data_IF_834523048509
#
_entry.id   IF_834523048509
#
_cell.length_a   1.000
_cell.length_b   1.000
_cell.length_c   1.000
_cell.angle_alpha   90.00
_cell.angle_beta   90.00
_cell.angle_gamma   90.00
#
_symmetry.space_group_name_H-M   'P 1'
#
loop_
_entity.id
_entity.type
_entity.pdbx_description
1 polymer ?
#
# COMPACT_ATOMS: atom_id res chain seq x y z
N UNK A 1 13.85 -18.87 -8.95
CA UNK A 1 13.99 -17.48 -8.81
C UNK A 1 12.32 -16.94 -9.10
N UNK A 2 12.28 -15.90 -8.34
CA UNK A 2 10.59 -15.14 -7.98
C UNK A 2 10.98 -13.80 -8.85
N UNK A 3 10.44 -13.83 -9.63
CA UNK A 3 9.96 -12.21 -10.58
C UNK A 3 8.67 -11.75 -10.58
N UNK A 4 8.26 -10.70 -10.72
CA UNK A 4 6.73 -9.66 -10.92
C UNK A 4 6.59 -9.07 -11.94
N UNK A 5 5.57 -8.99 -12.62
CA UNK A 5 4.82 -8.32 -13.24
C UNK A 5 3.75 -7.97 -13.31
N UNK A 6 3.32 -7.01 -13.66
CA UNK A 6 2.10 -5.83 -13.65
C UNK A 6 1.52 -6.15 -15.21
N UNK A 7 -0.12 -6.57 -15.09
CA UNK A 7 -0.82 -7.00 -15.83
C UNK A 7 -2.27 -5.75 -15.86
N UNK A 8 -2.26 -5.38 -16.73
CA UNK A 8 -3.46 -4.05 -17.11
C UNK A 8 -4.48 -5.11 -17.02
N UNK A 9 -5.50 -5.13 -16.03
CA UNK A 9 -6.85 -5.63 -16.35
C UNK A 9 -7.92 -4.90 -17.35
N UNK A 10 -8.84 -6.00 -18.16
CA UNK A 10 -9.58 -5.58 -19.05
C UNK A 10 -10.83 -4.70 -18.21
N UNK A 11 -10.60 -3.88 -17.26
CA UNK A 11 -11.60 -2.88 -16.83
C UNK A 11 -11.42 -1.53 -17.35
N UNK A 12 -12.60 -0.83 -16.93
CA UNK A 12 -13.23 0.68 -17.07
C UNK A 12 -12.21 1.53 -16.25
N UNK A 13 -11.31 1.92 -16.68
CA UNK A 13 -9.48 2.83 -16.34
C UNK A 13 -10.30 3.88 -15.60
N UNK A 14 -11.73 4.47 -15.26
CA UNK A 14 -12.26 6.01 -14.86
C UNK A 14 -12.99 5.64 -13.56
N UNK A 15 -13.30 4.40 -13.28
CA UNK A 15 -14.34 4.13 -12.71
C UNK A 15 -13.97 3.04 -11.55
N UNK A 16 -13.28 3.69 -10.19
CA UNK A 16 -12.47 3.42 -9.47
C UNK A 16 -13.17 3.78 -7.81
N UNK A 17 -12.56 2.70 -6.91
CA UNK A 17 -13.29 3.24 -5.57
C UNK A 17 -11.63 3.24 -5.24
N UNK A 18 -11.53 4.15 -3.91
CA UNK A 18 -10.45 4.06 -2.89
C UNK A 18 -10.84 4.14 -1.66
N UNK A 19 -10.05 3.25 -1.00
CA UNK A 19 -10.56 2.83 0.56
C UNK A 19 -10.48 4.46 1.20
N UNK A 20 -9.06 5.00 1.18
CA UNK A 20 -9.11 6.32 1.91
C UNK A 20 -10.31 6.99 1.49
N UNK A 21 -11.41 7.00 0.75
CA UNK A 21 -12.34 7.69 0.29
C UNK A 21 -13.37 7.44 1.64
N UNK A 22 -13.65 5.69 1.88
CA UNK A 22 -14.46 5.52 2.66
C UNK A 22 -14.07 5.87 4.02
N UNK A 23 -12.56 6.07 4.65
CA UNK A 23 -12.74 6.73 5.87
C UNK A 23 -12.55 8.10 5.43
N UNK A 24 -12.54 9.10 4.66
CA UNK A 24 -12.78 10.33 4.88
C UNK A 24 -14.27 10.74 4.69
N UNK A 25 -15.22 10.05 4.10
CA UNK A 25 -16.56 10.66 3.57
C UNK A 25 -17.50 9.97 4.02
N UNK A 26 -17.09 8.28 4.80
CA UNK A 26 -18.71 8.07 5.20
C UNK A 26 -18.93 9.19 6.78
N UNK A 27 -17.96 8.96 7.29
CA UNK A 27 -18.21 10.35 8.41
C UNK A 27 -18.95 10.92 8.23
N UNK A 28 -18.42 11.85 7.36
CA UNK A 28 -19.31 12.76 6.57
C UNK A 28 -20.53 12.49 6.43
N UNK A 29 -20.85 11.82 5.83
CA UNK A 29 -22.31 11.08 5.51
C UNK A 29 -23.03 10.82 6.33
N UNK A 30 -22.94 10.11 7.48
CA UNK A 30 -23.70 10.00 8.81
C UNK A 30 -24.12 11.49 9.45
N UNK A 31 -22.54 12.39 9.41
CA UNK A 31 -23.53 13.26 9.82
C UNK A 31 -24.41 14.73 9.21
N UNK A 32 -24.22 14.51 7.87
CA UNK A 32 -25.53 15.17 6.73
C UNK A 32 -26.69 13.86 7.29
N UNK A 33 -26.52 13.11 7.18
CA UNK A 33 -28.09 12.19 7.42
C UNK A 33 -28.66 12.57 8.81
N UNK A 34 -27.73 12.90 9.94
CA UNK A 34 -28.20 13.20 11.28
C UNK A 34 -28.75 14.24 11.34
N UNK A 35 -28.14 15.39 10.17
CA UNK A 35 -28.88 16.63 10.23
C UNK A 35 -30.21 16.77 9.98
N UNK A 36 -30.25 15.96 8.59
CA UNK A 36 -31.26 15.81 7.93
C UNK A 36 -32.51 15.45 8.61
N UNK A 37 -32.08 14.37 9.80
CA UNK A 37 -33.08 13.89 10.64
C UNK A 37 -33.17 14.72 12.01
N UNK A 38 -32.41 15.71 12.16
CA UNK A 38 -33.10 16.88 12.72
C UNK A 38 -33.50 17.64 12.58
N UNK A 39 -33.53 18.21 10.92
CA UNK A 39 -34.43 19.13 10.36
C UNK A 39 -35.91 18.27 10.38
N UNK A 40 -35.64 17.26 10.10
CA UNK A 40 -37.03 16.53 9.95
C UNK A 40 -37.82 16.73 11.62
N UNK A 41 -37.05 16.63 12.60
CA UNK A 41 -37.72 16.44 13.91
C UNK A 41 -37.97 18.67 14.13
N UNK A 42 -37.33 19.00 14.19
CA UNK A 42 -37.24 20.46 13.89
C UNK A 42 -38.86 21.00 13.40
N UNK A 43 -38.86 20.32 11.86
CA UNK A 43 -40.24 20.70 11.32
C UNK A 43 -41.32 19.60 11.87
N UNK A 44 -41.34 18.65 12.22
CA UNK A 44 -42.41 18.11 13.00
C UNK A 44 -42.78 18.33 14.28
N UNK A 45 -41.65 19.12 14.92
CA UNK A 45 -42.44 19.98 16.28
C UNK A 45 -42.37 21.25 16.07
N UNK A 46 -42.57 21.99 15.39
CA UNK A 46 -42.95 23.41 14.87
C UNK A 46 -44.49 22.92 14.68
N UNK A 47 -44.58 22.25 13.54
CA UNK A 47 -46.31 21.82 13.09
C UNK A 47 -46.80 20.94 14.11
N UNK A 48 -46.34 21.09 15.17
CA UNK A 48 -47.27 20.51 16.91
C UNK A 48 -47.40 18.19 16.51
N UNK A 49 -46.28 17.97 15.13
CA UNK A 49 -46.72 16.86 15.00
C UNK A 49 -46.08 15.70 15.92
N UNK A 50 -46.46 15.07 16.53
CA UNK A 50 -46.46 14.11 17.69
C UNK A 50 -44.93 12.92 16.96
N UNK A 51 -44.10 13.35 16.05
CA UNK A 51 -43.41 12.30 15.34
C UNK A 51 -41.42 13.12 15.88
N UNK A 52 -41.05 11.61 16.54
CA UNK A 52 -39.29 11.96 16.97
C UNK A 52 -38.97 11.46 16.72
N UNK A 53 -37.57 11.22 15.45
CA UNK A 53 -36.49 10.71 15.63
C UNK A 53 -35.29 10.63 16.30
N UNK A 54 -35.01 9.54 16.40
CA UNK A 54 -33.71 9.32 17.55
C UNK A 54 -32.35 9.97 16.61
N UNK A 55 -31.66 10.63 17.42
CA UNK A 55 -30.14 11.38 16.72
C UNK A 55 -28.74 10.40 17.56
N UNK A 56 -28.70 9.68 16.12
CA UNK A 56 -27.48 8.38 16.67
C UNK A 56 -25.89 9.05 16.18
N UNK A 57 -25.01 8.74 16.59
CA UNK A 57 -23.46 9.16 16.44
C UNK A 57 -23.14 8.29 14.66
N UNK A 58 -23.67 7.35 14.59
CA UNK A 58 -23.69 6.23 13.28
C UNK A 58 -24.95 5.95 13.07
N UNK A 59 -25.80 6.17 12.16
CA UNK A 59 -26.95 5.32 11.48
C UNK A 59 -26.72 4.25 11.28
N UNK A 60 -27.80 3.12 11.26
CA UNK A 60 -27.40 1.87 10.34
C UNK A 60 -28.16 2.69 9.60
N UNK A 61 -28.20 1.55 8.14
CA UNK A 61 -29.00 1.29 6.83
C UNK A 61 -30.24 1.17 7.12
N UNK A 62 -30.37 0.28 8.46
CA UNK A 62 -32.14 -0.29 8.84
C UNK A 62 -32.82 1.18 9.06
N UNK A 63 -31.83 1.53 9.66
CA UNK A 63 -32.67 2.91 10.66
C UNK A 63 -33.13 3.94 9.80
N UNK A 64 -32.19 4.52 8.76
CA UNK A 64 -32.28 5.31 7.89
C UNK A 64 -33.88 4.59 6.46
N UNK A 65 -34.05 3.53 6.30
CA UNK A 65 -35.10 2.65 6.01
C UNK A 65 -36.31 2.90 6.84
N UNK A 66 -36.07 3.25 8.13
CA UNK A 66 -37.50 2.95 8.73
C UNK A 66 -37.86 4.46 8.59
N UNK A 67 -36.84 5.42 8.67
CA UNK A 67 -37.28 6.75 8.54
C UNK A 67 -38.21 7.08 6.96
N UNK A 68 -37.47 6.68 5.98
CA UNK A 68 -38.23 6.59 4.92
C UNK A 68 -39.40 5.95 5.03
N UNK A 69 -39.44 4.86 4.81
CA UNK A 69 -40.69 4.07 4.97
C UNK A 69 -42.51 5.26 5.88
N UNK A 70 -41.70 5.29 7.04
CA UNK A 70 -42.50 6.13 8.08
C UNK A 70 -43.06 7.62 7.06
N UNK A 71 -41.97 7.79 6.81
CA UNK A 71 -42.11 9.78 5.50
C UNK A 71 -42.95 9.49 4.84
N UNK A 72 -42.94 8.31 3.90
CA UNK A 72 -43.32 8.31 2.44
C UNK A 72 -45.27 8.03 2.89
N UNK A 73 -45.32 6.99 4.46
CA UNK A 73 -46.92 6.72 4.87
C UNK A 73 -47.25 8.65 5.11
N UNK A 74 -46.57 8.94 5.70
CA UNK A 74 -47.11 10.49 6.36
C UNK A 74 -46.87 11.25 5.11
N UNK A 75 -46.52 11.44 3.50
CA UNK A 75 -46.11 12.22 2.97
C UNK A 75 -47.86 12.32 1.90
N UNK A 76 -48.24 10.24 2.38
CA UNK A 76 -49.40 10.03 1.09
C UNK A 76 -50.28 10.32 2.15
N UNK A 77 -50.91 10.52 3.71
CA UNK A 77 -51.96 10.73 4.45
C UNK A 77 -51.86 12.35 4.06
N UNK A 78 -50.61 12.86 3.98
CA UNK A 78 -50.92 14.65 4.21
C UNK A 78 -51.44 14.93 2.60
N UNK A 79 -51.15 14.55 1.51
CA UNK A 79 -51.33 14.42 0.09
C UNK A 79 -50.38 15.22 -0.17
N UNK A 80 -49.33 15.29 0.28
CA UNK A 80 -48.33 16.27 0.19
C UNK A 80 -46.89 15.49 -1.18
N UNK A 81 -47.92 14.68 -2.26
CA UNK A 81 -46.79 14.04 -3.34
C UNK A 81 -46.97 14.85 -4.42
N UNK A 82 -46.44 15.86 -4.31
CA UNK A 82 -45.51 16.79 -5.45
C UNK A 82 -44.41 16.96 -5.93
N UNK A 83 -43.88 16.59 -7.35
CA UNK A 83 -42.86 17.24 -7.54
C UNK A 83 -42.79 18.65 -8.10
N UNK A 84 -41.65 18.84 -7.93
CA UNK A 84 -41.57 20.13 -8.86
C UNK A 84 -41.07 21.72 -8.08
N UNK A 85 -41.31 22.73 -8.56
CA UNK A 85 -41.69 23.53 -8.03
C UNK A 85 -42.97 23.54 -6.65
N UNK A 86 -42.56 24.25 -5.54
CA UNK A 86 -43.64 23.52 -4.35
C UNK A 86 -43.44 22.81 -3.54
N UNK A 87 -42.61 21.54 -3.87
CA UNK A 87 -42.43 20.67 -3.12
C UNK A 87 -42.10 20.92 -1.81
N UNK A 88 -42.89 20.07 -1.16
CA UNK A 88 -43.11 19.46 0.37
C UNK A 88 -42.05 19.76 1.25
N UNK A 89 -41.87 20.66 1.92
CA UNK A 89 -40.07 21.10 2.98
C UNK A 89 -39.68 18.77 2.77
N UNK A 90 -40.89 17.80 3.90
CA UNK A 90 -40.43 17.06 4.11
C UNK A 90 -39.59 16.45 2.83
N UNK A 91 -40.58 16.46 1.72
CA UNK A 91 -40.18 15.51 1.05
C UNK A 91 -38.90 15.70 0.46
N UNK A 92 -39.04 16.72 0.90
CA UNK A 92 -37.02 17.53 -0.11
C UNK A 92 -36.48 16.87 0.80
N UNK A 93 -36.23 17.11 2.13
CA UNK A 93 -35.40 16.35 3.25
C UNK A 93 -35.47 14.87 3.01
N UNK A 94 -36.71 14.01 2.72
CA UNK A 94 -36.79 12.73 2.51
C UNK A 94 -35.85 12.33 1.37
N UNK A 95 -36.06 13.54 0.21
CA UNK A 95 -35.23 12.44 -0.89
C UNK A 95 -33.66 13.19 -0.86
N UNK A 96 -32.99 14.16 -0.02
CA UNK A 96 -32.12 14.10 0.61
C UNK A 96 -31.15 13.37 1.34
N UNK A 97 -31.94 12.54 2.23
CA UNK A 97 -31.78 11.73 3.39
C UNK A 97 -31.47 10.64 2.62
N UNK A 98 -32.55 9.83 1.70
CA UNK A 98 -32.61 9.08 0.56
C UNK A 98 -31.19 8.44 -0.52
N UNK A 99 -31.02 9.93 -0.91
CA UNK A 99 -29.29 10.35 -1.53
C UNK A 99 -28.16 9.95 -0.31
N UNK A 100 -28.03 10.25 0.49
CA UNK A 100 -27.05 9.93 1.63
C UNK A 100 -26.97 8.99 1.92
N UNK A 101 -28.11 8.29 2.08
CA UNK A 101 -28.40 6.56 2.11
C UNK A 101 -28.17 5.58 1.49
N UNK A 102 -28.04 6.61 0.26
CA UNK A 102 -27.62 5.33 -0.64
C UNK A 102 -25.84 5.56 -0.80
N UNK A 103 -25.56 6.71 -0.80
CA UNK A 103 -23.75 7.31 -0.65
C UNK A 103 -23.46 5.90 0.55
N UNK A 104 -24.19 6.02 1.90
CA UNK A 104 -23.66 5.72 2.55
C UNK A 104 -23.66 3.50 2.78
N UNK A 105 -24.68 3.09 1.93
CA UNK A 105 -24.98 1.98 1.08
C UNK A 105 -23.69 1.61 0.42
N UNK A 106 -23.51 2.18 -0.49
CA UNK A 106 -21.93 2.42 -1.84
C UNK A 106 -20.96 2.57 -0.88
N UNK A 107 -20.84 2.78 0.41
CA UNK A 107 -20.06 2.83 1.03
C UNK A 107 -19.24 1.57 1.69
N UNK A 108 -20.81 1.12 2.22
CA UNK A 108 -20.35 -0.14 3.02
C UNK A 108 -20.00 -1.22 2.02
N UNK A 109 -20.47 -1.28 0.75
CA UNK A 109 -20.47 -2.53 -0.11
C UNK A 109 -18.53 -2.44 -0.58
N UNK A 110 -18.78 -1.11 -1.00
CA UNK A 110 -17.37 -0.86 -1.10
C UNK A 110 -16.17 -1.03 -0.22
N UNK A 111 -16.39 -1.09 1.05
CA UNK A 111 -16.02 -1.94 2.10
C UNK A 111 -15.67 -3.34 2.33
N UNK A 112 -16.65 -4.05 2.32
CA UNK A 112 -16.44 -5.44 1.84
C UNK A 112 -16.10 -6.03 1.49
N UNK A 113 -15.90 -5.28 -0.60
CA UNK A 113 -15.08 -5.62 -1.26
C UNK A 113 -13.84 -5.05 -1.34
N UNK A 114 -13.30 -4.05 -0.53
CA UNK A 114 -12.03 -3.97 -0.47
C UNK A 114 -11.32 -4.76 0.33
N UNK A 115 -11.75 -5.49 1.41
CA UNK A 115 -11.22 -6.11 2.32
C UNK A 115 -10.19 -5.05 2.72
N UNK A 116 -9.37 -6.12 2.67
CA UNK A 116 -7.66 -5.18 3.28
C UNK A 116 -6.63 -4.36 1.80
N UNK A 117 -7.82 -4.49 0.82
CA UNK A 117 -6.86 -3.45 -0.76
C UNK A 117 -7.33 -2.50 -0.03
N UNK A 118 -6.05 -1.04 -0.77
CA UNK A 118 -6.28 0.08 -1.03
C UNK A 118 -7.42 0.64 -1.88
N UNK A 119 -7.83 -0.01 -3.18
CA UNK A 119 -8.35 0.07 -4.35
C UNK A 119 -9.20 -0.87 -4.93
N UNK A 120 -10.01 -1.03 -5.75
CA UNK A 120 -10.70 -1.87 -6.59
C UNK A 120 -11.23 -1.14 -8.15
N UNK A 121 -11.25 -1.56 -9.15
CA UNK A 121 -12.33 -1.29 -10.18
C UNK A 121 -13.79 -1.32 -10.13
N UNK A 122 -14.72 -0.81 -10.60
CA UNK A 122 -15.82 -1.12 -10.11
C UNK A 122 -16.96 -2.19 -10.92
N UNK A 123 -15.60 -2.09 -12.31
CA UNK A 123 -15.85 -3.12 -13.54
C UNK A 123 -15.65 -4.65 -13.29
N UNK A 124 -14.20 -4.49 -12.31
CA UNK A 124 -13.63 -5.66 -12.00
C UNK A 124 -12.99 -5.55 -10.56
N UNK A 125 -13.74 -6.00 -9.66
CA UNK A 125 -13.68 -5.89 -8.43
C UNK A 125 -12.40 -6.47 -7.60
N UNK A 126 -11.76 -7.25 -8.55
CA UNK A 126 -10.16 -8.10 -7.92
C UNK A 126 -9.37 -7.72 -8.58
N UNK A 127 -9.68 -6.54 -9.25
CA UNK A 127 -8.60 -5.91 -10.26
C UNK A 127 -7.91 -4.04 -9.22
N UNK A 128 -6.91 -4.39 -8.64
CA UNK A 128 -6.82 -3.24 -7.84
C UNK A 128 -6.20 -1.48 -8.83
N UNK A 129 -6.22 -0.84 -8.13
CA UNK A 129 -5.32 0.38 -9.29
C UNK A 129 -3.55 0.55 -8.83
N UNK A 130 -2.80 0.28 -9.92
CA UNK A 130 -1.53 0.01 -9.84
C UNK A 130 -0.91 1.25 -10.53
N UNK A 131 0.58 1.34 -10.35
CA UNK A 131 1.22 1.94 -11.14
C UNK A 131 1.82 1.04 -12.21
N UNK A 132 1.28 1.31 -13.85
CA UNK A 132 1.85 0.59 -15.03
C UNK A 132 3.72 0.75 -15.16
N UNK A 133 3.82 0.38 -15.83
CA UNK A 133 5.55 0.68 -16.41
C UNK A 133 5.36 1.37 -17.49
N UNK A 134 5.04 2.59 -17.32
CA UNK A 134 5.06 4.13 -18.24
C UNK A 134 5.37 3.17 -19.70
N UNK A 135 4.36 3.90 -20.46
CA UNK A 135 4.52 4.61 -22.22
C UNK A 135 5.23 5.84 -22.43
N UNK A 136 6.48 5.87 -23.01
CA UNK A 136 7.00 6.95 -22.77
C UNK A 136 6.58 8.38 -23.16
N UNK A 137 5.69 8.03 -24.06
CA UNK A 137 4.87 9.48 -24.75
C UNK A 137 3.54 9.78 -23.75
N UNK A 138 3.03 8.96 -22.76
CA UNK A 138 1.76 9.75 -22.09
C UNK A 138 2.21 10.05 -20.74
N UNK A 139 2.70 11.06 -20.58
CA UNK A 139 2.92 11.73 -19.57
C UNK A 139 2.01 12.13 -18.16
N UNK A 140 1.00 10.43 -18.08
CA UNK A 140 0.07 10.64 -17.00
C UNK A 140 0.50 9.66 -15.89
N UNK A 141 0.86 9.85 -14.95
CA UNK A 141 1.16 9.10 -13.88
C UNK A 141 -0.61 8.96 -13.14
N UNK A 142 -1.19 8.18 -14.24
CA UNK A 142 -1.95 7.53 -14.21
C UNK A 142 -2.43 6.33 -13.51
N UNK A 143 -3.05 5.66 -12.35
CA UNK A 143 -3.16 4.08 -12.29
C UNK A 143 -4.20 3.65 -13.09
N UNK A 144 -4.03 1.96 -13.33
CA UNK A 144 -4.58 1.42 -14.20
C UNK A 144 -5.09 0.20 -13.20
N UNK A 145 -6.17 0.08 -13.25
CA UNK A 145 -6.73 -1.43 -12.74
C UNK A 145 -5.46 -2.69 -13.51
N UNK A 146 -5.49 -3.56 -12.15
CA UNK A 146 -4.79 -4.43 -12.52
C UNK A 146 -4.48 -5.58 -11.20
N UNK A 147 -3.51 -6.60 -11.98
CA UNK A 147 -2.88 -7.31 -11.36
C UNK A 147 -1.33 -7.45 -10.93
N UNK A 148 -0.89 -7.61 -10.20
CA UNK A 148 0.59 -7.38 -9.50
C UNK A 148 0.56 -9.57 -9.85
N UNK A 149 1.34 -9.91 -11.04
CA UNK A 149 1.15 -11.32 -10.86
C UNK A 149 2.80 -11.58 -10.56
N UNK A 150 3.16 -12.72 -9.99
CA UNK A 150 4.24 -13.11 -9.37
C UNK A 150 4.86 -14.58 -9.68
N UNK A 151 5.90 -14.69 -10.29
CA UNK A 151 5.86 -16.59 -10.79
C UNK A 151 7.07 -16.59 -10.07
N UNK A 152 7.47 -18.27 -9.97
CA UNK A 152 8.84 -18.72 -9.49
C UNK A 152 9.22 -19.72 -10.83
N UNK A 153 10.21 -19.25 -11.35
CA UNK A 153 10.83 -20.26 -12.59
C UNK A 153 11.86 -20.99 -11.70
N UNK A 154 11.79 -21.82 -12.33
CA UNK A 154 12.82 -23.36 -12.20
C UNK A 154 13.32 -23.86 -13.08
N UNK A 155 14.92 -23.99 -13.60
CA UNK A 155 15.34 -23.91 -15.09
C UNK A 155 13.92 -24.16 -16.09
N UNK A 156 13.71 -22.87 -16.43
CA UNK A 156 12.54 -22.49 -17.34
C UNK A 156 11.05 -22.76 -17.22
N UNK A 157 10.97 -23.91 -16.41
CA UNK A 157 9.66 -24.30 -15.76
C UNK A 157 8.69 -22.86 -15.03
N UNK A 158 7.74 -22.77 -14.96
CA UNK A 158 7.06 -21.92 -13.92
C UNK A 158 6.87 -22.80 -12.77
N UNK A 159 7.26 -22.75 -11.64
CA UNK A 159 6.72 -24.01 -10.45
C UNK A 159 5.86 -23.61 -10.24
N UNK A 160 5.81 -21.80 -9.60
CA UNK A 160 4.48 -21.54 -8.63
C UNK A 160 4.10 -20.16 -9.70
N UNK A 161 2.56 -19.68 -9.50
CA UNK A 161 2.49 -18.34 -9.74
C UNK A 161 1.75 -18.09 -8.31
N UNK A 162 1.46 -16.61 -8.04
CA UNK A 162 0.94 -16.11 -7.34
C UNK A 162 0.50 -14.32 -7.54
N UNK A 163 -1.29 -14.29 -7.47
CA UNK A 163 -1.83 -13.24 -8.26
C UNK A 163 -1.90 -12.20 -6.87
N UNK A 164 -1.07 -10.78 -6.67
CA UNK A 164 -1.36 -10.17 -5.29
C UNK A 164 -1.67 -8.71 -5.63
N UNK A 165 -2.92 -8.30 -4.70
CA UNK A 165 -3.29 -6.98 -4.46
C UNK A 165 -2.68 -6.33 -4.75
N UNK A 166 -1.14 -6.25 -4.27
CA UNK A 166 -0.22 -5.14 -3.62
C UNK A 166 0.23 -5.21 -5.23
N UNK A 167 0.61 -3.56 -4.99
CA UNK A 167 1.27 -2.88 -5.49
C UNK A 167 2.99 -3.06 -5.74
N UNK A 168 3.05 -3.12 -4.73
CA UNK A 168 4.78 -3.65 -4.45
C UNK A 168 5.46 -4.82 -3.97
N UNK A 169 5.91 -5.14 -4.91
CA UNK A 169 6.89 -6.62 -5.15
C UNK A 169 7.35 -7.02 -3.84
N UNK A 170 7.62 -6.02 -3.12
CA UNK A 170 8.26 -6.24 -1.24
C UNK A 170 7.61 -6.69 -0.47
N UNK A 171 5.91 -7.15 -0.79
CA UNK A 171 5.11 -7.36 0.36
C UNK A 171 4.33 -8.76 -0.79
N UNK A 172 5.17 -9.40 -1.71
CA UNK A 172 4.42 -10.81 -2.13
C UNK A 172 5.28 -11.70 -2.36
N UNK A 173 6.50 -11.49 -1.71
CA UNK A 173 7.58 -12.55 -1.46
C UNK A 173 7.14 -13.46 -0.18
N UNK A 174 6.46 -13.12 0.53
CA UNK A 174 5.98 -14.17 1.80
C UNK A 174 4.81 -14.61 1.12
N UNK A 175 3.87 -13.94 0.91
CA UNK A 175 2.65 -14.82 0.46
C UNK A 175 3.00 -15.94 -0.59
N UNK A 176 3.37 -15.50 -1.14
CA UNK A 176 4.26 -16.43 -2.42
C UNK A 176 5.53 -17.85 -2.23
N UNK A 177 6.04 -17.29 -0.86
CA UNK A 177 6.80 -18.56 -0.10
C UNK A 177 5.57 -19.48 0.31
N UNK A 178 4.79 -18.30 1.38
CA UNK A 178 4.02 -19.43 2.15
C UNK A 178 3.03 -20.24 0.81
N UNK A 179 2.15 -19.71 -0.17
CA UNK A 179 1.67 -20.51 -0.90
C UNK A 179 2.25 -21.61 -1.65
N UNK A 180 3.65 -21.65 -2.17
CA UNK A 180 4.36 -22.40 -2.44
C UNK A 180 4.16 -23.28 -1.67
N UNK A 181 4.79 -23.45 -0.17
CA UNK A 181 4.76 -24.66 0.81
C UNK A 181 3.66 -24.87 0.86
N UNK A 182 2.30 -24.41 1.17
CA UNK A 182 0.67 -25.12 1.13
C UNK A 182 0.49 -26.20 0.48
N UNK A 183 1.24 -25.33 -1.24
CA UNK A 183 1.26 -26.71 -2.31
C UNK A 183 1.76 -27.63 -2.45
N UNK A 184 3.00 -27.51 -1.85
CA UNK A 184 4.20 -28.65 -2.11
C UNK A 184 4.43 -29.19 -1.03
N UNK A 185 4.04 -28.79 -0.16
CA UNK A 185 4.37 -29.29 1.58
C UNK A 185 5.69 -29.09 2.10
N UNK A 186 6.74 -27.86 1.57
CA UNK A 186 8.06 -28.01 1.73
C UNK A 186 8.73 -26.28 1.19
N UNK A 187 9.61 -25.96 1.98
CA UNK A 187 10.23 -24.69 1.78
C UNK A 187 11.20 -24.46 0.29
N UNK A 188 11.11 -24.23 -0.71
CA UNK A 188 12.28 -23.76 -1.54
C UNK A 188 13.92 -23.34 -1.06
N UNK A 189 14.73 -24.28 -1.61
CA UNK A 189 16.15 -24.19 -0.55
C UNK A 189 16.94 -23.12 -0.62
N UNK A 190 16.29 -22.32 -2.16
CA UNK A 190 16.90 -21.05 -2.58
C UNK A 190 15.97 -20.27 -3.28
N UNK A 191 15.72 -19.06 -2.83
CA UNK A 191 15.15 -17.94 -3.14
C UNK A 191 15.96 -16.46 -4.19
N UNK A 192 15.86 -16.35 -5.54
CA UNK A 192 16.66 -15.42 -6.09
C UNK A 192 15.62 -14.45 -6.76
N UNK A 193 15.66 -12.88 -5.88
CA UNK A 193 14.32 -12.16 -6.75
C UNK A 193 15.56 -10.74 -6.93
N UNK A 194 14.70 -9.98 -7.59
CA UNK A 194 15.27 -8.82 -7.85
C UNK A 194 15.16 -8.06 -6.67
N UNK A 195 15.61 -6.42 -7.03
CA UNK A 195 15.52 -5.52 -5.77
C UNK A 195 14.60 -5.38 -4.94
N UNK A 196 13.55 -4.85 -5.48
CA UNK A 196 12.32 -4.56 -4.83
C UNK A 196 11.83 -5.39 -4.23
N UNK A 197 12.35 -7.02 -3.73
CA UNK A 197 12.08 -7.79 -2.67
C UNK A 197 13.01 -8.05 -1.70
N UNK A 198 14.18 -6.88 -1.35
CA UNK A 198 15.21 -6.58 -0.14
C UNK A 198 14.18 -6.02 0.74
N UNK A 199 13.92 -6.79 1.78
CA UNK A 199 13.10 -5.96 2.86
C UNK A 199 13.59 -7.31 4.14
N UNK A 200 13.42 -6.28 5.30
CA UNK A 200 13.90 -7.11 6.50
C UNK A 200 13.07 -8.06 7.28
N UNK A 201 11.76 -7.84 6.29
CA UNK A 201 10.57 -8.73 6.40
C UNK A 201 11.07 -9.97 5.78
N UNK A 202 11.16 -10.00 4.74
CA UNK A 202 11.63 -11.41 3.70
C UNK A 202 12.81 -11.32 3.85
N UNK A 203 13.63 -11.13 4.83
CA UNK A 203 15.25 -11.93 5.22
C UNK A 203 14.68 -12.32 6.30
N UNK A 204 13.84 -11.88 7.04
CA UNK A 204 13.72 -12.40 8.25
C UNK A 204 12.82 -14.25 8.63
N UNK A 205 11.62 -13.58 7.39
CA UNK A 205 10.61 -14.99 7.10
C UNK A 205 11.92 -16.29 6.88
N UNK A 206 12.42 -15.78 5.19
CA UNK A 206 13.50 -16.50 4.73
C UNK A 206 14.60 -16.97 6.08
N UNK A 207 15.07 -16.36 6.85
CA UNK A 207 15.84 -17.31 8.25
C UNK A 207 15.04 -18.18 8.72
N UNK A 208 13.50 -17.69 9.33
CA UNK A 208 13.03 -18.65 9.84
C UNK A 208 12.85 -20.02 9.32
N UNK A 209 12.35 -19.62 8.02
CA UNK A 209 12.07 -21.03 7.08
C UNK A 209 13.51 -21.65 6.72
N UNK A 210 14.57 -21.51 6.53
CA UNK A 210 16.15 -22.30 6.51
C UNK A 210 16.10 -22.09 5.09
N UNK A 211 15.48 -21.01 4.44
CA UNK A 211 15.42 -20.46 2.86
C UNK A 211 16.76 -19.76 2.43
N UNK A 212 18.06 -19.98 1.80
CA UNK A 212 18.80 -19.23 1.53
C UNK A 212 18.24 -18.04 0.64
N UNK A 213 18.14 -17.33 1.05
CA UNK A 213 17.40 -15.92 0.06
C UNK A 213 18.42 -14.60 -0.01
N UNK A 214 18.77 -14.98 -1.55
CA UNK A 214 19.59 -14.31 -2.28
C UNK A 214 18.71 -12.93 -3.11
N UNK A 215 18.05 -12.17 -2.43
CA UNK A 215 16.95 -10.91 -2.50
C UNK A 215 18.07 -9.91 -2.66
N UNK A 216 18.10 -9.43 -3.74
CA UNK A 216 18.81 -7.80 -4.17
C UNK A 216 17.92 -6.50 -3.49
N UNK A 217 18.25 -6.24 -2.77
CA UNK A 217 17.67 -4.66 -2.00
C UNK A 217 18.43 -3.27 -2.74
N UNK A 218 16.77 -2.32 -2.53
CA UNK A 218 17.11 -1.04 -3.26
C UNK A 218 18.28 -0.65 -2.77
N UNK A 219 18.64 0.08 -3.30
CA UNK A 219 20.23 1.01 -3.32
C UNK A 219 21.56 0.20 -3.46
N UNK A 220 21.37 -1.35 -3.77
CA UNK A 220 22.43 -2.09 -3.59
C UNK A 220 24.04 -1.49 -4.95
N UNK A 221 22.90 -1.12 -5.68
CA UNK A 221 23.42 -0.52 -7.11
C UNK A 221 24.56 0.93 -6.31
N UNK A 222 23.59 2.28 -5.92
CA UNK A 222 24.23 3.17 -5.42
C UNK A 222 25.38 3.00 -4.28
N UNK A 223 25.32 1.90 -3.56
CA UNK A 223 26.28 1.67 -2.45
C UNK A 223 27.26 0.89 -3.29
N UNK A 224 27.62 0.80 -4.31
CA UNK A 224 28.94 0.39 -5.43
C UNK A 224 29.41 1.47 -5.74
N UNK A 225 28.64 2.69 -5.99
CA UNK A 225 29.24 4.20 -6.57
C UNK A 225 30.28 4.65 -6.02
N UNK A 226 31.33 5.26 -6.35
CA UNK A 226 32.68 5.98 -5.72
C UNK A 226 31.68 6.87 -5.06
N UNK A 227 32.26 7.31 -3.72
CA UNK A 227 31.80 8.50 -2.87
C UNK A 227 32.37 9.97 -3.43
N UNK A 228 31.48 10.49 -4.16
CA UNK A 228 31.49 11.92 -4.35
C UNK A 228 30.62 13.34 -3.68
N UNK A 229 31.08 14.27 -3.60
CA UNK A 229 30.43 15.32 -3.05
C UNK A 229 28.78 15.39 -3.40
N UNK A 230 28.27 14.96 -3.70
CA UNK A 230 26.55 14.88 -4.44
C UNK A 230 25.52 13.39 -3.48
N UNK A 231 26.68 12.34 -3.58
CA UNK A 231 26.03 11.32 -2.71
C UNK A 231 27.12 10.83 -1.23
N UNK A 232 27.92 11.57 -0.86
CA UNK A 232 28.66 11.64 0.43
C UNK A 232 27.32 11.64 1.54
N UNK A 233 26.38 12.57 1.68
CA UNK A 233 25.94 12.90 2.14
C UNK A 233 24.38 11.82 2.67
N UNK A 234 24.76 10.41 1.51
CA UNK A 234 23.76 9.39 1.97
C UNK A 234 24.33 8.29 2.97
N UNK A 235 23.22 7.54 3.65
CA UNK A 235 23.62 6.94 4.71
C UNK A 235 24.67 5.86 4.41
N UNK A 236 24.32 4.91 3.53
CA UNK A 236 25.31 4.07 3.01
C UNK A 236 26.19 4.09 2.64
N UNK A 237 26.95 5.82 2.62
CA UNK A 237 27.96 6.21 1.89
C UNK A 237 28.82 6.70 3.34
N UNK A 238 28.33 6.64 4.52
CA UNK A 238 28.58 7.30 5.52
C UNK A 238 29.97 6.32 6.09
N UNK A 239 31.06 6.77 6.62
CA UNK A 239 31.95 5.88 7.41
C UNK A 239 31.15 5.09 8.18
N UNK A 240 31.54 4.02 9.07
CA UNK A 240 31.40 3.54 10.35
C UNK A 240 32.49 3.79 11.55
N UNK A 241 31.98 4.47 12.81
CA UNK A 241 33.28 4.14 13.90
C UNK A 241 33.23 2.69 14.32
N UNK A 242 34.55 2.37 15.00
CA UNK A 242 34.78 1.28 15.81
C UNK A 242 33.41 0.29 16.15
N UNK A 243 32.79 1.09 16.77
CA UNK A 243 30.92 0.55 17.28
C UNK A 243 30.25 0.85 16.14
N UNK A 244 30.56 0.91 14.94
CA UNK A 244 29.57 0.78 13.55
C UNK A 244 28.74 1.97 13.87
N UNK A 245 28.55 3.41 14.72
CA UNK A 245 27.86 4.66 14.55
C UNK A 245 28.30 4.96 13.30
N UNK A 246 27.48 5.59 12.50
CA UNK A 246 27.63 6.63 11.36
C UNK A 246 28.61 7.69 11.46
N UNK A 247 28.99 8.25 11.08
CA UNK A 247 30.34 9.17 10.67
C UNK A 247 29.72 10.13 9.81
N UNK A 248 29.43 11.68 10.15
CA UNK A 248 28.68 12.34 9.03
C UNK A 248 30.08 13.07 8.40
N UNK A 249 29.71 13.73 7.05
CA UNK A 249 31.01 13.77 6.08
C UNK A 249 31.39 15.04 6.80
N UNK A 250 31.36 15.55 7.70
CA UNK A 250 31.92 16.14 8.32
C UNK A 250 33.24 16.05 9.44
N UNK A 251 33.00 14.59 9.46
CA UNK A 251 33.87 13.64 10.83
C UNK A 251 33.35 13.32 12.42
N UNK A 252 32.13 14.09 12.44
CA UNK A 252 31.56 13.78 13.54
C UNK A 252 30.33 12.82 13.66
N UNK A 253 30.56 11.87 14.27
CA UNK A 253 29.48 11.16 15.22
C UNK A 253 28.55 10.93 14.88
N UNK A 254 27.38 10.19 15.08
CA UNK A 254 26.54 10.18 15.28
C UNK A 254 25.73 10.15 16.69
N UNK A 255 24.98 10.62 17.79
CA UNK A 255 24.97 9.89 18.96
C UNK A 255 23.31 8.61 18.79
N UNK A 256 22.97 8.18 19.72
CA UNK A 256 21.87 7.68 19.44
C UNK A 256 20.50 8.03 20.59
N UNK A 257 19.63 8.18 19.83
CA UNK A 257 18.21 9.16 20.23
C UNK A 257 17.73 7.98 21.01
N UNK A 258 17.55 6.83 20.36
CA UNK A 258 16.32 6.05 20.81
C UNK A 258 16.50 4.70 20.25
N UNK A 259 16.47 3.54 20.45
CA UNK A 259 16.41 2.36 20.51
C UNK A 259 14.93 1.53 20.36
N UNK A 260 14.73 1.43 19.08
CA UNK A 260 13.16 0.64 19.18
C UNK A 260 12.87 -0.40 18.42
N UNK A 261 12.42 -2.00 19.39
CA UNK A 261 12.27 -3.35 18.98
C UNK A 261 10.90 -3.41 18.54
N UNK A 262 10.68 -4.08 17.08
CA UNK A 262 9.67 -4.50 17.01
C UNK A 262 9.24 -5.73 16.65
N UNK A 263 8.38 -6.54 16.90
CA UNK A 263 8.37 -8.19 17.21
C UNK A 263 7.66 -8.40 15.98
N UNK A 264 6.62 -7.79 14.83
CA UNK A 264 5.47 -7.76 14.20
C UNK A 264 6.36 -9.66 13.03
N UNK A 265 7.31 -9.85 13.04
CA UNK A 265 7.49 -10.77 11.83
C UNK A 265 8.19 -12.03 12.74
N UNK A 266 8.01 -12.16 14.29
CA UNK A 266 8.45 -13.27 14.57
C UNK A 266 9.85 -12.83 14.77
N UNK A 267 10.45 -12.33 14.20
CA UNK A 267 11.78 -11.69 14.40
C UNK A 267 12.13 -10.58 15.05
N UNK A 268 12.97 -10.59 16.19
CA UNK A 268 13.06 -8.84 16.63
C UNK A 268 13.59 -7.81 15.89
N UNK A 269 13.37 -6.56 15.10
CA UNK A 269 13.63 -5.99 14.04
C UNK A 269 14.32 -4.61 15.42
N UNK A 270 15.58 -4.88 15.66
CA UNK A 270 15.85 -3.62 16.91
C UNK A 270 15.97 -2.36 15.30
N UNK A 271 15.63 -1.23 15.60
CA UNK A 271 16.09 0.02 14.92
C UNK A 271 16.90 0.97 16.06
N UNK A 272 17.95 1.33 15.34
CA UNK A 272 18.65 2.65 15.93
C UNK A 272 18.44 3.23 15.58
N UNK A 273 18.23 4.90 16.32
CA UNK A 273 17.36 5.80 15.72
C UNK A 273 19.01 6.88 16.56
N UNK A 274 19.26 7.41 15.11
CA UNK A 274 20.60 8.49 15.54
C UNK A 274 20.39 9.91 15.65
N UNK A 275 21.13 10.74 16.02
CA UNK A 275 21.58 11.96 15.86
C UNK A 275 22.45 12.72 15.47
N UNK A 276 23.03 13.75 14.97
CA UNK A 276 24.38 14.27 14.94
C UNK A 276 23.50 16.04 15.49
N UNK A 277 24.30 16.20 16.90
CA UNK A 277 24.10 17.10 17.49
C UNK A 277 25.12 18.08 17.01
N UNK A 278 26.38 18.32 16.35
CA UNK A 278 27.12 18.62 15.47
C UNK A 278 26.31 19.57 14.16
N UNK A 279 25.08 19.90 14.08
CA UNK A 279 24.76 20.07 12.83
C UNK A 279 24.81 21.78 12.79
N UNK A 280 24.75 22.60 14.09
CA UNK A 280 23.75 23.78 13.77
C UNK A 280 24.84 24.93 13.57
N UNK A 281 26.14 25.23 13.33
CA UNK A 281 27.02 25.67 12.86
C UNK A 281 27.72 25.25 11.44
N UNK A 282 26.91 24.06 10.83
CA UNK A 282 28.25 23.08 9.96
C UNK A 282 27.78 23.92 8.16
N UNK A 283 28.83 23.81 7.82
CA UNK A 283 29.25 24.68 6.80
C UNK A 283 28.55 23.67 5.77
N UNK A 284 28.25 22.10 6.53
CA UNK A 284 28.03 21.23 4.68
C UNK A 284 26.66 21.46 5.42
N UNK A 285 25.41 21.97 6.18
CA UNK A 285 24.11 21.78 6.76
C UNK A 285 23.20 21.89 5.66
N UNK A 286 23.22 22.96 4.82
CA UNK A 286 22.63 23.08 3.52
C UNK A 286 22.07 21.83 2.49
N UNK A 287 23.36 21.66 2.48
CA UNK A 287 23.78 20.26 1.52
C UNK A 287 23.24 18.54 2.34
N UNK A 288 23.47 18.72 3.64
CA UNK A 288 23.21 17.37 4.88
C UNK A 288 21.93 17.15 5.06
N UNK A 289 21.07 18.34 5.65
CA UNK A 289 19.68 18.21 6.10
C UNK A 289 19.14 19.52 6.43
N UNK A 290 17.73 19.27 6.05
CA UNK A 290 16.71 20.31 6.62
C UNK A 290 16.18 20.51 7.80
N UNK A 291 16.39 19.63 8.56
CA UNK A 291 16.23 19.77 10.26
C UNK A 291 16.68 20.27 11.13
N UNK A 292 15.77 20.83 11.77
CA UNK A 292 16.42 21.66 12.82
C UNK A 292 17.29 21.07 14.02
N UNK A 293 16.79 19.94 14.47
CA UNK A 293 17.94 19.64 15.51
C UNK A 293 18.58 18.42 15.04
N UNK A 294 19.00 19.17 13.95
CA UNK A 294 20.36 18.35 12.96
C UNK A 294 20.15 17.18 12.35
N UNK A 295 20.56 16.33 11.68
CA UNK A 295 20.96 15.22 10.62
C UNK A 295 20.13 13.87 11.58
N UNK A 296 19.46 13.02 10.75
CA UNK A 296 19.00 12.02 11.51
C UNK A 296 19.65 10.85 11.14
N UNK A 297 19.73 9.32 11.48
CA UNK A 297 19.83 8.49 10.97
C UNK A 297 19.12 7.18 11.18
N UNK A 298 18.65 6.35 10.45
CA UNK A 298 17.91 5.01 11.37
C UNK A 298 19.01 3.47 10.51
N UNK A 299 19.32 2.82 11.62
CA UNK A 299 19.99 2.08 11.22
C UNK A 299 19.41 0.61 12.02
N UNK A 300 19.06 -0.40 11.16
CA UNK A 300 18.72 -2.07 11.57
C UNK A 300 20.37 -2.84 11.83
N UNK A 301 20.92 -2.99 12.43
CA UNK A 301 22.17 -4.10 12.53
C UNK A 301 22.11 -5.09 11.75
N UNK A 302 21.02 -5.83 12.20
CA UNK A 302 20.25 -6.97 11.40
C UNK A 302 19.95 -6.92 10.18
N UNK A 303 19.47 -6.12 9.53
CA UNK A 303 18.89 -5.60 8.29
C UNK A 303 20.37 -5.45 7.41
N UNK A 304 21.54 -5.14 7.97
CA UNK A 304 22.81 -4.55 7.41
C UNK A 304 23.65 -5.84 7.39
N UNK A 305 23.05 -6.65 8.39
CA UNK A 305 23.85 -8.41 8.79
C UNK A 305 23.31 -9.31 6.90
N UNK A 306 22.28 -8.98 7.01
CA UNK A 306 21.49 -9.71 6.09
C UNK A 306 21.85 -9.23 4.74
N UNK A 307 21.62 -7.98 4.42
CA UNK A 307 22.68 -7.25 3.20
C UNK A 307 24.02 -7.42 2.85
N UNK A 308 24.52 -7.69 3.77
CA UNK A 308 26.46 -8.00 3.82
C UNK A 308 26.25 -9.59 3.42
N UNK A 309 25.63 -10.79 3.94
CA UNK A 309 25.25 -12.10 3.72
C UNK A 309 24.83 -11.73 2.11
N UNK A 310 24.06 -11.18 1.74
CA UNK A 310 23.60 -11.14 0.19
C UNK A 310 24.86 -10.52 -0.65
N UNK A 311 25.89 -9.36 -0.24
CA UNK A 311 26.60 -8.84 -1.24
C UNK A 311 27.62 -9.70 -1.28
N UNK A 312 27.87 -10.84 -0.37
CA UNK A 312 29.26 -11.60 0.08
C UNK A 312 29.09 -12.99 -1.30
N UNK A 313 27.47 -13.39 -1.01
CA UNK A 313 27.00 -14.26 -1.88
C UNK A 313 27.62 -13.76 -3.20
N UNK A 314 26.65 -12.51 -3.74
CA UNK A 314 26.96 -12.23 -4.70
C UNK A 314 28.29 -11.77 -5.41
N UNK A 315 29.11 -11.75 -4.74
CA UNK A 315 30.62 -11.73 -5.40
C UNK A 315 31.18 -12.97 -5.68
N UNK A 316 30.72 -14.12 -5.44
CA UNK A 316 31.27 -15.19 -5.54
C UNK A 316 30.64 -15.70 -6.87
N UNK A 317 31.48 -16.73 -7.88
CA UNK A 317 31.03 -17.20 -9.29
C UNK A 317 29.41 -17.38 -8.79
N UNK A 318 29.25 -18.86 -7.97
CA UNK A 318 27.59 -18.89 -8.03
C UNK A 318 26.88 -18.11 -7.78
N UNK A 319 27.32 -16.91 -7.08
CA UNK A 319 26.20 -15.85 -7.17
C UNK A 319 26.14 -14.59 -8.47
N UNK A 320 27.11 -14.78 -9.42
CA UNK A 320 27.18 -14.19 -10.55
C UNK A 320 26.72 -15.27 -11.51
N UNK A 321 26.45 -16.57 -11.68
CA UNK A 321 25.63 -17.40 -12.56
C UNK A 321 24.57 -17.31 -12.40
N UNK A 322 24.20 -17.17 -11.08
CA UNK A 322 22.59 -17.40 -10.51
C UNK A 322 21.71 -16.01 -10.89
N UNK A 323 22.38 -15.21 -10.68
CA UNK A 323 22.24 -13.50 -11.30
C UNK A 323 21.80 -13.34 -12.84
N UNK A 324 23.13 -13.93 -13.24
CA UNK A 324 22.63 -14.20 -14.93
C UNK A 324 21.77 -15.34 -15.69
N UNK A 325 20.84 -16.66 -14.85
CA UNK A 325 20.54 -17.15 -15.23
C UNK A 325 19.00 -16.44 -14.82
N UNK A 326 18.93 -15.72 -13.99
CA UNK A 326 18.16 -15.16 -13.24
C UNK A 326 17.61 -13.80 -14.54
N UNK A 327 18.24 -13.39 -15.06
CA UNK A 327 18.16 -12.40 -16.21
C UNK A 327 17.44 -13.13 -17.14
N UNK A 328 17.79 -14.80 -17.93
CA UNK A 328 17.58 -15.19 -18.58
C UNK A 328 15.99 -15.96 -18.20
N UNK A 329 15.63 -16.28 -17.38
CA UNK A 329 14.39 -17.43 -17.00
C UNK A 329 13.36 -16.10 -16.73
N UNK A 330 13.85 -15.06 -16.05
CA UNK A 330 12.67 -14.04 -15.84
C UNK A 330 11.82 -13.49 -16.82
N UNK A 331 13.34 -13.52 -18.26
CA UNK A 331 12.53 -12.68 -19.02
C UNK A 331 12.02 -13.65 -20.15
N UNK A 332 12.58 -14.97 -20.12
CA UNK A 332 12.11 -16.07 -21.19
C UNK A 332 10.42 -16.16 -20.78
N UNK A 333 10.46 -16.35 -19.44
CA UNK A 333 9.09 -16.63 -19.24
C UNK A 333 8.06 -15.46 -18.98
N UNK A 334 8.09 -14.66 -18.44
CA UNK A 334 7.32 -13.42 -19.27
C UNK A 334 7.31 -12.87 -20.37
N UNK A 335 8.72 -12.62 -20.97
CA UNK A 335 8.35 -12.39 -22.72
C UNK A 335 7.78 -13.52 -23.55
N UNK A 336 7.54 -15.36 -23.44
CA UNK A 336 6.39 -15.48 -23.72
C UNK A 336 5.06 -14.80 -23.49
N UNK A 337 4.87 -15.37 -22.03
CA UNK A 337 3.66 -14.82 -21.77
C UNK A 337 3.06 -13.30 -22.49
N UNK A 338 3.88 -12.72 -22.81
CA UNK A 338 3.79 -11.25 -23.41
C UNK A 338 3.50 -11.24 -25.08
N UNK A 339 4.32 -12.02 -25.71
CA UNK A 339 4.77 -11.91 -27.12
C UNK A 339 3.57 -13.05 -27.73
N UNK A 340 4.16 -14.25 -26.96
CA UNK A 340 3.03 -15.72 -27.44
C UNK A 340 1.77 -15.50 -27.08
N UNK A 341 1.26 -14.83 -26.53
CA UNK A 341 0.00 -14.72 -26.15
C UNK A 341 -0.45 -13.20 -26.05
N UNK A 342 -0.26 -12.72 -26.64
CA UNK A 342 -0.31 -10.99 -27.35
C UNK A 342 -1.05 -10.12 -25.71
N UNK A 343 -0.35 -10.86 -24.76
CA UNK A 343 -0.43 -9.45 -23.70
C UNK A 343 0.42 -8.46 -23.55
N UNK A 344 0.11 -7.10 -23.94
CA UNK A 344 0.96 -5.63 -24.41
C UNK A 344 1.04 -5.37 -23.41
N UNK A 345 2.63 -5.02 -23.48
CA UNK A 345 3.49 -3.82 -22.61
C UNK A 345 2.52 -2.49 -22.61
N UNK A 346 1.94 -1.78 -21.48
CA UNK A 346 1.65 -0.78 -21.27
C UNK A 346 2.22 -0.35 -20.01
#
# INVERSE_FOLDING_TARGET
>A
MIDGTKFEANANKMTFFWGAWVKRYRPRHWQKAMEIVRQLNRYFKVQGIAVRYSILKEPTLKYLMEIDERLDAWLQEVGAIRKGRGIHPVAKLKRELGSVAKSLFSYALAKDILGERNSFSKTDPDATMMHMKYDYYNHTNVFKPGYNVQIGVNNGYIAYSYISPDVNDTKTAIPFLEGYRNQFGDDPKMVVTDAGYGSFENYAYAQLHQIQAILKYPGYQKKKEKVKEKNQFQLMHMKRNGEGTPICPQGYDFEIEKIRVDMKTGVPRTTIHYRNQHCENCPLRSRCTTSKKGRSARISPQLEKYQKEVDAYLETEEGKRRMAQRSSEAEGAFGDIKKNFGYSLL
#
